data_IF_313550352205
#
_entry.id   IF_313550352205
#
_cell.length_a   1.000
_cell.length_b   1.000
_cell.length_c   1.000
_cell.angle_alpha   90.00
_cell.angle_beta   90.00
_cell.angle_gamma   90.00
#
_symmetry.space_group_name_H-M   'P 1'
#
loop_
_entity.id
_entity.type
_entity.pdbx_description
1 polymer ?
#
# COMPACT_ATOMS: atom_id res chain seq x y z
N UNK A 1 -11.99 -11.29 5.11
CA UNK A 1 -11.33 -10.15 3.65
C UNK A 1 -12.16 -10.31 2.59
N UNK A 2 -12.19 -9.24 1.48
CA UNK A 2 -12.87 -9.40 0.67
C UNK A 2 -12.20 -8.81 -0.60
N UNK A 3 -11.56 -9.62 -1.77
CA UNK A 3 -11.26 -8.97 -2.89
C UNK A 3 -11.73 -7.35 -3.08
N UNK A 4 -11.31 -6.75 -3.21
CA UNK A 4 -11.59 -5.28 -3.14
C UNK A 4 -11.68 -5.00 -4.51
N UNK A 5 -11.55 -5.51 -5.44
CA UNK A 5 -11.56 -6.10 -7.09
C UNK A 5 -12.76 -6.30 -7.45
N UNK A 6 -13.18 -8.09 -7.12
CA UNK A 6 -14.31 -8.39 -7.41
C UNK A 6 -15.60 -8.67 -6.41
N UNK A 7 -14.77 -8.84 -5.03
CA UNK A 7 -16.21 -8.82 -3.85
C UNK A 7 -15.66 -10.62 -3.56
N UNK A 8 -14.69 -11.40 -3.72
CA UNK A 8 -14.76 -12.90 -3.46
C UNK A 8 -13.74 -13.12 -1.85
N UNK A 9 -14.05 -13.74 -1.68
CA UNK A 9 -13.70 -14.26 -0.32
C UNK A 9 -12.23 -14.85 -0.16
N UNK A 10 -12.31 -15.92 -1.81
CA UNK A 10 -11.01 -16.68 -1.51
C UNK A 10 -10.06 -16.08 -2.29
N UNK A 11 -9.34 -15.57 -0.84
CA UNK A 11 -7.50 -15.06 -0.77
C UNK A 11 -6.43 -16.22 -0.79
N UNK A 12 -5.18 -16.04 -1.42
CA UNK A 12 -4.25 -16.34 -0.73
C UNK A 12 -3.94 -16.46 0.59
N UNK A 13 -2.66 -17.28 1.50
CA UNK A 13 -2.03 -16.93 1.98
C UNK A 13 -1.43 -15.76 2.02
N UNK A 14 -1.11 -15.29 3.14
CA UNK A 14 -0.61 -13.89 3.54
C UNK A 14 1.07 -14.42 2.96
N UNK A 15 1.68 -13.55 2.07
CA UNK A 15 2.61 -13.32 0.99
C UNK A 15 3.50 -12.31 1.58
N UNK A 16 5.17 -11.93 2.13
CA UNK A 16 5.85 -10.55 2.52
C UNK A 16 6.21 -10.05 0.47
N UNK A 17 6.26 -8.88 0.65
CA UNK A 17 6.06 -8.28 -0.67
C UNK A 17 7.95 -8.21 -0.75
N UNK A 18 8.43 -8.23 -1.79
CA UNK A 18 10.11 -8.12 -1.61
C UNK A 18 10.25 -7.44 -3.00
N UNK A 19 10.98 -6.54 -3.51
CA UNK A 19 11.17 -6.29 -4.70
C UNK A 19 12.69 -6.04 -4.85
N UNK A 20 12.64 -6.90 -6.14
CA UNK A 20 14.20 -6.80 -7.40
C UNK A 20 15.20 -7.30 -6.72
N UNK A 21 15.53 -8.68 -7.62
CA UNK A 21 16.71 -9.18 -7.19
C UNK A 21 18.34 -9.02 -7.01
N UNK A 22 18.52 -7.49 -7.02
CA UNK A 22 19.47 -6.77 -7.16
C UNK A 22 20.13 -5.93 -5.68
N UNK A 23 20.75 -5.89 -5.31
CA UNK A 23 21.30 -5.72 -4.05
C UNK A 23 21.72 -3.90 -4.35
N UNK A 24 20.84 -3.25 -3.80
CA UNK A 24 20.86 -1.86 -4.16
C UNK A 24 19.70 -1.21 -4.86
N UNK A 25 18.58 -1.70 -5.38
CA UNK A 25 17.69 -1.13 -5.83
C UNK A 25 16.15 -2.02 -5.05
N UNK A 26 16.05 -1.53 -4.07
CA UNK A 26 14.90 -2.14 -2.97
C UNK A 26 14.18 -0.85 -3.39
N UNK A 27 13.02 -1.10 -4.55
CA UNK A 27 12.19 -0.19 -4.79
C UNK A 27 10.51 -0.92 -3.95
N UNK A 28 10.58 -1.03 -2.89
CA UNK A 28 9.09 -1.34 -2.31
C UNK A 28 8.00 -0.58 -3.09
N UNK A 29 6.75 -1.78 -3.21
CA UNK A 29 5.39 -0.90 -3.62
C UNK A 29 5.18 0.19 -2.64
N UNK A 30 5.38 1.63 -3.02
CA UNK A 30 5.40 2.93 -2.01
C UNK A 30 3.98 3.60 -2.06
N UNK A 31 3.13 3.55 -1.25
CA UNK A 31 2.01 4.50 -1.42
C UNK A 31 2.21 6.03 -0.53
N UNK A 32 1.98 7.12 -1.73
CA UNK A 32 2.53 8.42 -1.13
C UNK A 32 1.54 9.82 -1.50
N UNK A 33 0.74 9.82 -0.32
CA UNK A 33 0.18 11.02 -0.37
C UNK A 33 0.52 12.30 -0.67
N UNK A 34 0.06 13.27 -1.33
CA UNK A 34 0.06 14.80 -1.23
C UNK A 34 0.24 15.42 0.11
N UNK A 35 0.69 16.60 0.06
CA UNK A 35 1.14 17.25 1.15
C UNK A 35 0.27 18.95 1.00
N UNK A 36 0.12 19.74 1.83
CA UNK A 36 -0.38 20.69 1.97
C UNK A 36 0.72 21.24 2.94
N UNK A 37 1.23 22.67 2.25
CA UNK A 37 2.61 23.33 2.54
C UNK A 37 3.93 23.20 2.35
N UNK A 38 4.46 23.66 1.75
CA UNK A 38 5.78 23.52 0.66
C UNK A 38 7.11 23.25 1.52
N UNK A 39 7.24 22.82 2.47
CA UNK A 39 8.48 22.48 3.39
C UNK A 39 8.53 21.18 4.36
N UNK A 40 7.20 20.04 4.20
CA UNK A 40 7.32 19.16 4.77
C UNK A 40 7.19 17.75 3.76
N UNK A 41 8.03 16.89 4.26
CA UNK A 41 8.21 15.29 3.66
C UNK A 41 6.83 14.82 3.07
N UNK A 42 6.96 14.11 1.90
CA UNK A 42 5.80 13.51 1.37
C UNK A 42 5.40 12.42 2.23
N UNK A 43 4.14 12.33 3.40
CA UNK A 43 3.72 11.67 3.91
C UNK A 43 3.71 9.98 2.74
N UNK A 44 4.69 8.82 3.31
CA UNK A 44 5.02 7.66 2.35
C UNK A 44 4.92 6.36 3.23
N UNK A 45 4.45 5.38 2.63
CA UNK A 45 4.57 3.66 3.45
C UNK A 45 4.79 2.60 2.42
N UNK A 46 5.64 1.87 2.96
CA UNK A 46 6.15 0.81 1.94
C UNK A 46 5.34 -0.21 2.20
N UNK A 47 4.58 -0.94 1.34
CA UNK A 47 3.64 -2.27 1.51
C UNK A 47 4.47 -3.40 1.51
N UNK A 48 4.52 -4.09 2.66
CA UNK A 48 5.27 -5.01 2.98
C UNK A 48 4.77 -6.43 2.64
N UNK A 49 3.36 -6.42 2.89
CA UNK A 49 2.87 -7.75 2.17
C UNK A 49 1.96 -7.58 1.33
N UNK A 50 1.27 -8.73 1.20
CA UNK A 50 -0.35 -9.11 0.20
C UNK A 50 -0.89 -10.51 0.10
N UNK A 51 -1.73 -10.57 -0.30
CA UNK A 51 -2.32 -11.41 -0.51
C UNK A 51 -2.94 -11.11 -2.14
N UNK A 52 -3.30 -12.71 -2.91
CA UNK A 52 -3.80 -12.88 -4.02
C UNK A 52 -4.70 -13.11 -3.96
N UNK A 53 -5.84 -12.12 -4.98
CA UNK A 53 -7.24 -13.18 -5.21
C UNK A 53 -7.08 -14.13 -5.89
N UNK A 54 -7.81 -15.40 -5.70
CA UNK A 54 -7.68 -16.70 -6.30
C UNK A 54 -8.60 -16.78 -7.57
N UNK A 55 -9.95 -16.26 -7.80
CA UNK A 55 -11.14 -15.94 -8.69
C UNK A 55 -10.63 -14.82 -9.65
N UNK A 56 -9.82 -13.62 -9.45
CA UNK A 56 -9.97 -12.43 -10.36
C UNK A 56 -8.24 -12.50 -10.40
N UNK A 57 -6.83 -13.08 -9.45
CA UNK A 57 -6.00 -12.51 -9.41
C UNK A 57 -5.27 -11.01 -9.09
N UNK A 58 -6.34 -10.35 -9.11
CA UNK A 58 -5.91 -9.04 -8.10
C UNK A 58 -5.08 -9.17 -6.76
N UNK A 59 -3.48 -8.90 -7.01
CA UNK A 59 -3.02 -9.00 -5.78
C UNK A 59 -3.14 -7.19 -4.87
N UNK A 60 -3.27 -7.87 -3.77
CA UNK A 60 -3.96 -6.88 -2.88
C UNK A 60 -2.67 -6.73 -2.04
N UNK A 61 -1.79 -5.12 -2.26
CA UNK A 61 -0.95 -4.93 -1.37
C UNK A 61 -1.08 -4.25 0.24
N UNK A 62 -0.61 -4.61 1.70
CA UNK A 62 -0.86 -3.91 2.69
C UNK A 62 0.12 -3.31 3.73
N UNK A 63 -0.21 -2.72 4.57
CA UNK A 63 1.04 -1.95 5.06
C UNK A 63 1.54 -3.19 6.46
N UNK A 64 2.39 -2.96 7.21
CA UNK A 64 2.77 -3.61 8.00
C UNK A 64 2.21 -2.89 9.49
N UNK A 65 2.57 -3.57 10.84
CA UNK A 65 1.88 -3.29 11.75
C UNK A 65 2.20 -1.46 12.10
N UNK A 66 3.83 -1.54 11.92
CA UNK A 66 4.43 -0.47 12.47
C UNK A 66 3.40 0.93 11.45
N UNK A 67 3.59 1.12 10.27
CA UNK A 67 2.94 1.47 9.46
C UNK A 67 1.97 2.12 9.18
N UNK A 68 1.05 0.81 9.24
CA UNK A 68 -0.58 0.61 9.33
C UNK A 68 -0.92 1.82 10.60
N UNK A 69 -0.17 2.10 11.94
CA UNK A 69 -0.41 2.54 13.30
C UNK A 69 -0.37 4.04 12.68
N UNK A 70 0.90 4.32 11.88
CA UNK A 70 1.28 5.18 11.53
C UNK A 70 0.18 6.26 10.75
N UNK A 71 -0.14 5.53 9.91
CA UNK A 71 -0.92 5.50 8.61
C UNK A 71 -2.54 6.27 9.20
N UNK A 72 -3.05 5.39 10.47
CA UNK A 72 -3.98 5.55 11.45
C UNK A 72 -3.88 7.11 11.99
N UNK A 73 -2.77 7.09 12.46
CA UNK A 73 -2.23 8.49 13.22
C UNK A 73 -2.82 10.17 12.52
N UNK A 74 -2.52 10.06 11.25
CA UNK A 74 -2.24 11.27 10.27
C UNK A 74 -3.34 10.92 9.45
N UNK A 75 -4.17 9.78 9.22
CA UNK A 75 -5.12 9.72 8.17
C UNK A 75 -6.07 11.04 7.72
N UNK A 76 -6.25 11.68 9.27
CA UNK A 76 -7.33 12.59 9.03
C UNK A 76 -6.26 14.23 8.40
N UNK A 77 -5.25 13.73 8.53
CA UNK A 77 -4.78 15.50 7.95
C UNK A 77 -4.06 15.06 6.30
N UNK A 78 -4.23 13.62 5.80
CA UNK A 78 -3.85 13.35 4.38
C UNK A 78 -5.01 13.87 3.58
N UNK A 79 -4.48 14.05 1.84
CA UNK A 79 -4.91 14.82 1.28
C UNK A 79 -5.17 13.56 -0.13
N UNK A 80 -6.30 13.42 -1.10
CA UNK A 80 -6.28 12.89 -2.18
C UNK A 80 -5.33 13.39 -2.97
N UNK A 81 -4.67 12.40 -3.83
CA UNK A 81 -3.96 12.97 -5.33
C UNK A 81 -5.21 13.54 -6.30
N UNK A 82 -4.97 14.61 -6.62
CA UNK A 82 -5.85 15.07 -7.87
C UNK A 82 -6.15 14.02 -8.64
N UNK A 83 -7.73 13.46 -8.91
CA UNK A 83 -7.76 12.35 -9.67
C UNK A 83 -8.51 12.97 -10.94
N UNK A 84 -8.23 14.16 -11.13
CA UNK A 84 -8.58 14.40 -12.76
C UNK A 84 -7.90 14.07 -13.95
N UNK A 85 -7.81 12.38 -14.17
CA UNK A 85 -7.22 11.73 -15.02
C UNK A 85 -8.48 11.31 -15.87
#
# INVERSE_FOLDING_TARGET
MRCAVCGSERLSALGELTSGNRIGDQRFLRLAFPRTGIFRPRPSYDACFARACLDCGALIPFLGASARQQLNAEADSLSDVDSSY
#
